data_IF_952364286595
#
_entry.id   IF_952364286595
#
_cell.length_a   1.000
_cell.length_b   1.000
_cell.length_c   1.000
_cell.angle_alpha   90.00
_cell.angle_beta   90.00
_cell.angle_gamma   90.00
#
_symmetry.space_group_name_H-M   'P 1'
#
loop_
_entity.id
_entity.type
_entity.pdbx_description
1 polymer ?
#
# COMPACT_ATOMS: atom_id res chain seq x y z
N UNK A 1 -20.97 -14.78 22.26
CA UNK A 1 -21.59 -15.02 20.74
C UNK A 1 -20.47 -15.21 19.54
N UNK A 2 -19.95 -16.28 19.61
CA UNK A 2 -18.41 -16.76 18.85
C UNK A 2 -18.93 -16.78 17.56
N UNK A 3 -18.05 -15.85 16.80
CA UNK A 3 -18.06 -15.20 14.75
C UNK A 3 -16.57 -16.12 15.19
N UNK A 4 -17.16 -17.63 14.38
CA UNK A 4 -16.05 -18.13 14.56
C UNK A 4 -15.94 -17.47 12.82
N UNK A 5 -14.27 -17.72 12.18
CA UNK A 5 -13.85 -17.15 11.39
C UNK A 5 -14.00 -18.07 10.35
N UNK A 6 -14.39 -17.21 9.26
CA UNK A 6 -14.74 -18.07 7.79
C UNK A 6 -12.99 -18.99 7.47
N UNK A 7 -13.58 -19.84 7.66
CA UNK A 7 -13.07 -21.41 7.22
C UNK A 7 -13.29 -21.09 5.95
N UNK A 8 -12.55 -20.62 5.30
CA UNK A 8 -12.80 -20.43 3.69
C UNK A 8 -12.05 -21.84 3.16
N UNK A 9 -13.01 -22.55 2.75
CA UNK A 9 -11.69 -23.78 1.79
C UNK A 9 -10.68 -23.58 0.91
N UNK A 10 -9.71 -24.51 1.09
CA UNK A 10 -8.87 -24.32 -0.44
C UNK A 10 -9.20 -24.63 -1.50
N UNK A 11 -10.18 -23.33 -1.99
CA UNK A 11 -10.64 -23.35 -3.14
C UNK A 11 -9.78 -21.75 -3.29
N UNK A 12 -8.74 -21.45 -4.19
CA UNK A 12 -8.34 -19.90 -4.46
C UNK A 12 -9.50 -19.21 -4.11
N UNK A 13 -9.24 -18.10 -3.54
CA UNK A 13 -10.09 -16.92 -3.67
C UNK A 13 -10.28 -16.03 -5.05
N UNK A 14 -11.40 -15.99 -5.90
CA UNK A 14 -11.88 -15.98 -6.60
C UNK A 14 -11.39 -14.56 -7.40
N UNK A 15 -11.22 -13.55 -6.46
CA UNK A 15 -10.67 -12.37 -6.40
C UNK A 15 -8.96 -12.14 -6.05
N UNK A 16 -8.15 -13.38 -5.98
CA UNK A 16 -6.92 -13.61 -6.32
C UNK A 16 -6.71 -15.15 -7.02
N UNK A 17 -6.85 -14.96 -8.17
CA UNK A 17 -6.30 -15.86 -9.13
C UNK A 17 -4.66 -15.67 -8.47
N UNK A 18 -3.72 -16.77 -8.84
CA UNK A 18 -2.48 -17.21 -8.28
C UNK A 18 -1.59 -16.98 -9.90
N UNK A 19 -0.61 -16.14 -9.51
CA UNK A 19 0.48 -15.88 -10.63
C UNK A 19 0.73 -17.31 -11.53
N UNK A 20 0.48 -16.80 -12.82
CA UNK A 20 0.73 -18.27 -14.14
C UNK A 20 1.86 -18.03 -14.62
N UNK A 21 2.85 -19.08 -14.65
CA UNK A 21 3.73 -19.22 -15.84
C UNK A 21 3.10 -20.45 -16.78
N UNK A 22 3.00 -20.00 -18.27
CA UNK A 22 3.02 -20.91 -19.60
C UNK A 22 4.69 -21.72 -19.22
N UNK A 23 5.19 -22.56 -18.21
CA UNK A 23 6.23 -23.35 -18.34
C UNK A 23 6.35 -24.01 -19.78
N UNK A 24 7.27 -24.07 -20.09
CA UNK A 24 7.38 -25.51 -21.37
C UNK A 24 8.80 -26.02 -21.34
N UNK A 25 9.08 -27.10 -22.07
CA UNK A 25 10.38 -27.78 -22.17
C UNK A 25 11.67 -25.97 -22.62
N UNK A 26 11.45 -25.42 -23.22
CA UNK A 26 12.58 -24.24 -23.48
C UNK A 26 12.21 -23.03 -22.05
N UNK A 27 11.04 -23.17 -21.15
CA UNK A 27 10.84 -21.78 -20.65
C UNK A 27 10.63 -22.77 -19.10
N UNK A 28 11.74 -22.84 -18.57
CA UNK A 28 11.95 -23.56 -17.31
C UNK A 28 11.31 -22.56 -16.30
N UNK A 29 10.68 -22.66 -14.74
CA UNK A 29 10.82 -21.99 -13.80
C UNK A 29 12.10 -21.16 -13.33
N UNK A 30 13.30 -22.00 -13.42
CA UNK A 30 14.74 -21.22 -13.06
C UNK A 30 14.95 -20.40 -14.28
N UNK A 31 14.47 -20.66 -15.43
CA UNK A 31 14.77 -19.69 -16.34
C UNK A 31 13.54 -18.33 -16.46
N UNK A 32 12.49 -18.37 -16.14
CA UNK A 32 11.58 -17.63 -15.67
C UNK A 32 12.07 -16.69 -14.58
N UNK A 33 12.21 -17.25 -13.16
CA UNK A 33 12.86 -16.57 -12.18
C UNK A 33 14.15 -15.74 -12.45
N UNK A 34 15.03 -16.36 -13.39
CA UNK A 34 16.82 -15.77 -13.63
C UNK A 34 16.29 -14.45 -14.45
N UNK A 35 14.88 -14.55 -14.92
CA UNK A 35 14.85 -13.39 -16.15
C UNK A 35 14.71 -12.72 -14.90
N UNK A 36 13.24 -12.48 -14.26
CA UNK A 36 12.62 -11.62 -13.18
C UNK A 36 13.87 -10.89 -12.91
N UNK A 37 14.91 -11.77 -12.48
CA UNK A 37 16.27 -10.96 -11.58
C UNK A 37 16.92 -10.37 -12.25
N UNK A 38 16.59 -9.90 -14.05
CA UNK A 38 17.56 -8.83 -14.19
C UNK A 38 16.65 -7.65 -15.38
N UNK A 39 17.61 -6.23 -15.07
CA UNK A 39 16.81 -5.54 -15.65
C UNK A 39 17.05 -5.65 -17.56
N UNK A 40 17.58 -6.68 -17.82
CA UNK A 40 17.66 -6.56 -19.17
C UNK A 40 16.28 -7.17 -19.86
N UNK A 41 15.50 -7.89 -18.90
CA UNK A 41 13.88 -8.67 -19.34
C UNK A 41 13.10 -7.47 -19.05
N UNK A 42 13.58 -6.31 -18.91
CA UNK A 42 12.33 -5.76 -18.46
C UNK A 42 11.12 -5.28 -19.47
N UNK A 43 11.40 -5.62 -20.36
CA UNK A 43 10.65 -5.43 -21.68
C UNK A 43 10.64 -7.06 -22.20
N UNK A 44 10.62 -7.82 -21.41
CA UNK A 44 10.47 -8.96 -22.06
C UNK A 44 9.04 -9.77 -21.88
N UNK A 45 8.31 -9.99 -23.42
CA UNK A 45 6.90 -10.49 -23.33
C UNK A 45 6.46 -11.60 -22.72
N UNK A 46 7.26 -12.78 -22.50
CA UNK A 46 7.01 -13.27 -21.48
C UNK A 46 7.50 -13.15 -20.34
N UNK A 47 7.80 -11.99 -19.48
CA UNK A 47 7.28 -11.68 -18.01
C UNK A 47 6.57 -11.12 -18.07
N UNK A 48 5.96 -10.32 -19.02
CA UNK A 48 4.66 -9.23 -19.34
C UNK A 48 3.58 -9.93 -18.97
N UNK A 49 3.25 -11.17 -19.79
CA UNK A 49 2.41 -12.59 -19.62
C UNK A 49 2.02 -12.96 -18.67
N UNK A 50 3.25 -13.18 -17.53
CA UNK A 50 3.15 -13.51 -16.82
C UNK A 50 2.79 -12.91 -15.36
N UNK A 51 2.91 -11.93 -15.53
CA UNK A 51 2.64 -10.31 -14.86
C UNK A 51 1.43 -10.21 -15.11
N UNK A 52 1.06 -10.11 -16.35
CA UNK A 52 -0.88 -10.10 -16.46
C UNK A 52 -1.67 -11.03 -15.55
N UNK A 53 -0.84 -12.16 -15.26
CA UNK A 53 -1.96 -13.18 -14.78
C UNK A 53 -1.91 -12.73 -12.86
N UNK A 54 -1.23 -12.00 -12.88
CA UNK A 54 -1.35 -11.34 -11.22
C UNK A 54 -2.13 -9.97 -11.38
N UNK A 55 -3.71 -9.95 -11.49
CA UNK A 55 -4.49 -8.85 -11.40
C UNK A 55 -5.04 -8.62 -10.53
N UNK A 56 -4.86 -7.58 -9.66
CA UNK A 56 -5.51 -6.71 -8.53
C UNK A 56 -7.15 -6.32 -9.36
N UNK A 57 -7.83 -6.67 -8.25
CA UNK A 57 -9.13 -6.66 -8.45
C UNK A 57 -9.94 -5.96 -6.93
N UNK A 58 -10.48 -4.93 -7.59
CA UNK A 58 -11.69 -4.38 -6.33
C UNK A 58 -11.82 -5.82 -4.97
N UNK A 59 -11.71 -5.39 -3.79
CA UNK A 59 -12.09 -6.64 -2.98
C UNK A 59 -10.22 -6.96 -2.84
N UNK A 60 -9.43 -7.31 -3.73
CA UNK A 60 -7.99 -8.30 -3.33
C UNK A 60 -7.17 -7.62 -3.03
N UNK A 61 -6.73 -8.61 -1.75
CA UNK A 61 -6.30 -8.35 -0.17
C UNK A 61 -4.61 -8.03 -0.92
N UNK A 62 -4.23 -6.78 -0.25
CA UNK A 62 -3.12 -5.74 -0.23
C UNK A 62 -2.55 -6.33 0.82
N UNK A 63 -1.06 -6.59 0.50
CA UNK A 63 -0.55 -6.38 1.46
C UNK A 63 1.02 -5.84 1.79
N UNK A 64 1.32 -4.40 2.73
CA UNK A 64 2.30 -4.08 2.89
C UNK A 64 3.34 -4.31 4.08
N UNK A 65 4.51 -4.52 3.56
CA UNK A 65 5.79 -5.13 5.06
C UNK A 65 6.04 -4.14 5.59
N UNK A 66 5.80 -3.53 7.00
CA UNK A 66 6.57 -2.50 7.78
C UNK A 66 7.44 -2.85 9.02
N UNK A 67 8.05 -1.77 8.98
CA UNK A 67 8.87 -1.50 10.76
C UNK A 67 8.21 -1.26 11.87
N UNK A 68 8.04 -1.23 12.94
CA UNK A 68 7.63 -1.04 13.85
C UNK A 68 7.23 0.16 13.91
N UNK A 69 7.95 1.38 13.62
CA UNK A 69 7.89 2.75 13.17
C UNK A 69 6.49 2.99 12.14
N UNK A 70 6.55 2.36 11.17
CA UNK A 70 5.33 2.76 10.23
C UNK A 70 3.93 1.98 10.80
N UNK A 71 3.96 0.72 11.55
CA UNK A 71 3.03 0.38 12.45
C UNK A 71 2.22 1.62 13.33
N UNK A 72 3.45 2.18 14.06
CA UNK A 72 2.97 3.28 14.76
C UNK A 72 2.39 4.48 14.03
N UNK A 73 2.83 4.42 12.88
CA UNK A 73 2.41 5.53 12.23
C UNK A 73 0.89 5.66 11.63
N UNK A 74 0.74 4.41 10.52
CA UNK A 74 -0.82 3.68 10.33
C UNK A 74 -1.52 3.82 11.71
N UNK A 75 -1.25 3.66 12.96
CA UNK A 75 -2.02 3.40 14.12
C UNK A 75 -2.42 5.27 14.22
N UNK A 76 -1.28 5.97 14.08
CA UNK A 76 -1.66 7.52 14.24
C UNK A 76 -2.68 8.02 12.82
N UNK A 77 -2.86 6.93 12.08
CA UNK A 77 -3.59 8.08 10.61
C UNK A 77 -2.90 7.72 9.20
N UNK A 78 -1.48 7.14 9.26
CA UNK A 78 -1.06 7.15 8.15
C UNK A 78 -1.63 6.22 6.98
N UNK A 79 -1.94 6.87 5.96
CA UNK A 79 -3.00 6.08 4.67
C UNK A 79 -1.68 4.83 4.06
N UNK A 80 -2.41 3.74 3.59
CA UNK A 80 -0.96 3.12 2.50
C UNK A 80 -0.94 3.73 1.46
N UNK A 81 0.67 3.66 0.83
CA UNK A 81 1.17 4.24 -0.21
C UNK A 81 2.15 2.96 -0.26
N UNK A 82 2.58 3.67 -1.71
CA UNK A 82 4.12 2.77 -1.98
C UNK A 82 3.93 1.26 -2.44
N UNK A 83 5.15 0.86 -2.32
CA UNK A 83 4.88 -0.28 -2.75
C UNK A 83 4.10 -1.45 -2.03
N UNK A 84 3.68 -2.36 -2.53
CA UNK A 84 2.38 -3.84 -2.04
C UNK A 84 2.34 -4.16 -2.70
N UNK A 85 2.25 -6.24 -2.35
CA UNK A 85 2.18 -6.91 -2.76
C UNK A 85 0.08 -7.45 -2.57
N UNK A 86 -0.16 -8.61 -3.17
CA UNK A 86 -1.47 -8.85 -3.05
C UNK A 86 -0.84 -9.88 -1.82
N UNK A 87 -1.75 -10.44 -0.81
CA UNK A 87 -1.67 -11.41 -0.04
C UNK A 87 -1.25 -12.96 -0.34
N UNK A 88 -1.82 -12.92 -1.64
CA UNK A 88 -1.74 -14.10 -1.87
C UNK A 88 -0.58 -14.53 -2.86
N UNK A 89 0.46 -13.69 -3.00
CA UNK A 89 1.67 -13.79 -3.75
C UNK A 89 2.35 -14.03 -2.76
N UNK A 90 2.38 -13.20 -1.29
CA UNK A 90 2.83 -13.60 -0.23
C UNK A 90 3.12 -14.93 0.88
N UNK A 91 1.79 -15.35 0.55
CA UNK A 91 1.60 -16.56 1.42
C UNK A 91 2.76 -17.91 1.52
N UNK A 92 3.27 -17.71 0.27
CA UNK A 92 4.40 -18.91 0.53
C UNK A 92 5.85 -18.83 1.77
N UNK A 93 5.65 -16.85 1.82
CA UNK A 93 6.77 -16.70 2.68
C UNK A 93 6.15 -16.41 4.63
N UNK A 94 6.69 -17.59 5.07
CA UNK A 94 6.15 -17.88 6.01
C UNK A 94 7.03 -17.42 7.17
N UNK A 95 8.55 -17.35 7.02
CA UNK A 95 9.37 -16.62 8.25
C UNK A 95 9.31 -14.89 7.98
N UNK A 96 9.76 -14.73 9.23
CA UNK A 96 9.38 -13.04 9.98
C UNK A 96 11.06 -12.62 8.60
N UNK A 97 12.21 -13.18 8.35
CA UNK A 97 12.67 -13.28 8.26
C UNK A 97 12.80 -12.85 6.51
N UNK A 98 12.03 -13.95 5.95
CA UNK A 98 11.98 -13.67 4.30
C UNK A 98 10.75 -12.46 4.03
N UNK A 99 9.83 -12.42 4.86
CA UNK A 99 9.10 -11.31 4.46
C UNK A 99 9.80 -9.81 4.74
N UNK A 100 10.21 -9.54 6.07
CA UNK A 100 11.65 -8.64 6.06
C UNK A 100 12.34 -7.89 4.98
N UNK A 101 12.79 -8.80 4.00
CA UNK A 101 13.16 -8.54 2.51
C UNK A 101 11.98 -7.56 1.90
N UNK A 102 10.95 -7.57 1.97
CA UNK A 102 9.72 -7.17 1.44
C UNK A 102 9.84 -5.30 1.84
N UNK A 103 11.00 -4.99 2.69
CA UNK A 103 10.59 -4.18 3.47
C UNK A 103 10.83 -2.79 2.56
N UNK A 104 10.63 -1.71 2.65
CA UNK A 104 11.03 -0.55 1.70
C UNK A 104 11.28 0.72 2.97
N UNK A 105 11.38 0.56 3.58
CA UNK A 105 11.52 1.97 4.42
C UNK A 105 13.62 1.43 5.13
N UNK A 106 14.33 0.35 4.39
CA UNK A 106 15.82 0.42 4.72
C UNK A 106 16.04 -0.05 6.20
N UNK A 107 15.38 -0.28 6.67
CA UNK A 107 15.41 -0.53 8.21
C UNK A 107 15.99 -1.82 8.47
N UNK A 108 16.87 -2.78 9.35
CA UNK A 108 17.37 -3.87 9.14
C UNK A 108 15.94 -5.03 10.10
N UNK A 109 16.20 -6.19 9.73
CA UNK A 109 15.66 -7.20 10.04
C UNK A 109 15.33 -7.04 11.63
N UNK A 110 14.49 -7.72 11.57
CA UNK A 110 13.58 -8.27 13.06
C UNK A 110 13.23 -9.32 13.12
N UNK A 111 12.70 -9.91 14.21
CA UNK A 111 11.90 -11.36 15.10
C UNK A 111 10.88 -11.25 14.47
N UNK A 112 10.66 -10.59 13.83
CA UNK A 112 9.03 -10.05 13.73
C UNK A 112 8.92 -9.43 12.90
N UNK A 113 8.11 -9.89 11.72
CA UNK A 113 7.52 -8.80 10.30
C UNK A 113 6.37 -8.33 10.57
N UNK A 114 6.08 -6.65 10.88
CA UNK A 114 5.02 -6.39 10.82
C UNK A 114 4.34 -6.11 9.56
N UNK A 115 3.05 -5.85 9.08
CA UNK A 115 2.40 -5.90 8.07
C UNK A 115 1.18 -5.01 8.09
N UNK A 116 0.47 -4.23 6.56
CA UNK A 116 -0.51 -4.17 6.97
C UNK A 116 -1.23 -4.53 5.74
N UNK A 117 -2.67 -4.95 6.03
CA UNK A 117 -3.57 -5.78 5.01
C UNK A 117 -4.90 -5.19 4.99
N UNK A 118 -5.03 -4.82 3.79
CA UNK A 118 -6.06 -4.16 3.39
C UNK A 118 -6.61 -4.54 1.96
N UNK A 119 -8.30 -4.82 1.84
CA UNK A 119 -8.96 -4.84 0.55
C UNK A 119 -8.80 -4.12 -0.30
N UNK A 120 -8.41 -4.16 -1.60
CA UNK A 120 -8.04 -2.90 -2.56
C UNK A 120 -9.36 -2.03 -3.06
N UNK A 121 -9.95 -0.98 -2.89
CA UNK A 121 -10.47 0.00 -3.38
C UNK A 121 -11.55 -0.48 -4.92
N UNK A 122 -10.10 -0.07 -5.41
CA UNK A 122 -10.30 -0.21 -6.88
C UNK A 122 -8.78 -0.47 -7.41
N UNK A 123 -9.05 -1.54 -8.56
CA UNK A 123 -7.82 -1.77 -9.52
C UNK A 123 -6.93 -0.46 -9.75
N UNK A 124 -7.40 0.50 -10.17
CA UNK A 124 -6.61 1.86 -10.69
C UNK A 124 -5.86 2.50 -9.45
N UNK A 125 -6.37 2.21 -8.30
CA UNK A 125 -4.73 2.58 -7.07
C UNK A 125 -3.74 2.06 -7.44
N UNK A 126 -3.04 1.46 -8.36
CA UNK A 126 -2.21 0.28 -8.23
C UNK A 126 -1.75 0.32 -9.69
N UNK A 127 -0.31 0.39 -9.70
CA UNK A 127 0.45 0.10 -11.26
C UNK A 127 1.19 -0.42 -10.96
N UNK A 128 2.08 -0.77 -11.55
CA UNK A 128 3.53 -1.86 -11.72
C UNK A 128 4.40 -0.77 -11.74
N UNK A 129 5.67 -1.12 -11.11
CA UNK A 129 6.63 -0.06 -10.72
C UNK A 129 7.48 -0.25 -11.88
N UNK A 130 7.41 0.06 -13.25
CA UNK A 130 8.00 -0.02 -14.31
C UNK A 130 7.57 0.85 -15.15
N UNK A 131 7.93 0.90 -16.39
CA UNK A 131 7.16 1.80 -17.85
C UNK A 131 6.18 1.40 -17.94
N UNK A 132 4.66 2.32 -18.83
CA UNK A 132 5.41 2.92 -18.94
C UNK A 132 5.12 4.38 -17.23
N UNK A 133 4.40 3.09 -16.32
CA UNK A 133 3.61 4.18 -15.64
C UNK A 133 5.04 4.88 -14.47
N UNK A 134 5.92 4.56 -13.86
CA UNK A 134 7.19 4.65 -13.40
C UNK A 134 8.97 4.55 -14.08
N UNK A 135 8.80 5.36 -15.34
CA UNK A 135 9.23 5.42 -15.91
C UNK A 135 11.03 5.43 -15.62
N UNK A 136 11.26 7.08 -14.87
CA UNK A 136 12.26 6.89 -14.30
C UNK A 136 12.84 6.01 -12.98
N UNK A 137 11.98 5.36 -11.84
CA UNK A 137 12.50 4.39 -10.99
C UNK A 137 13.47 3.41 -10.74
N UNK A 138 13.32 2.77 -12.23
CA UNK A 138 14.61 1.52 -12.66
C UNK A 138 16.12 2.01 -12.81
N UNK A 139 15.87 3.57 -13.04
CA UNK A 139 17.12 3.96 -13.28
C UNK A 139 17.69 4.87 -12.53
N UNK A 140 17.59 4.83 -10.89
CA UNK A 140 17.40 5.82 -10.22
C UNK A 140 18.89 5.17 -9.62
N UNK A 141 19.79 6.10 -9.33
CA UNK A 141 21.36 5.47 -8.93
C UNK A 141 20.90 4.74 -7.01
N UNK A 142 21.84 4.36 -7.13
CA UNK A 142 22.15 3.65 -5.73
C UNK A 142 22.13 4.47 -4.52
N UNK A 143 22.64 5.42 -4.60
CA UNK A 143 22.93 6.53 -3.85
C UNK A 143 21.56 7.96 -3.22
N UNK A 144 20.53 7.47 -4.26
CA UNK A 144 19.74 8.46 -4.00
C UNK A 144 18.13 7.57 -3.44
N UNK A 145 18.38 6.36 -3.20
CA UNK A 145 17.00 5.45 -3.13
C UNK A 145 17.28 4.84 -1.49
N UNK A 146 16.49 4.03 -0.98
CA UNK A 146 16.47 3.37 0.17
C UNK A 146 15.74 2.11 -0.08
N UNK A 147 16.32 1.42 0.46
CA UNK A 147 15.82 -0.57 -0.08
C UNK A 147 16.38 -0.68 -1.29
N UNK A 148 15.75 -2.19 -1.65
CA UNK A 148 15.75 -2.86 -2.80
C UNK A 148 16.08 -2.02 -4.17
N UNK A 149 16.78 -2.11 -4.97
CA UNK A 149 16.74 -1.64 -6.68
C UNK A 149 15.00 -2.14 -7.07
N UNK A 150 14.65 -0.96 -8.17
CA UNK A 150 13.82 -1.55 -8.69
C UNK A 150 13.91 -2.18 -10.38
N UNK A 151 13.90 -3.33 -10.69
CA UNK A 151 14.16 -3.66 -11.68
C UNK A 151 14.10 -3.19 -12.89
N UNK A 152 12.06 -3.36 -12.82
CA UNK A 152 11.45 -3.15 -14.01
C UNK A 152 10.59 -4.11 -14.93
N UNK A 153 11.21 -5.13 -14.40
CA UNK A 153 10.50 -6.29 -14.55
C UNK A 153 9.03 -6.33 -13.78
N UNK A 154 8.29 -5.90 -13.27
CA UNK A 154 7.26 -6.55 -12.60
C UNK A 154 7.38 -6.99 -11.09
N UNK A 155 8.63 -7.78 -10.47
CA UNK A 155 8.92 -8.69 -9.72
C UNK A 155 9.97 -8.03 -9.00
N UNK A 156 9.14 -8.31 -7.12
CA UNK A 156 10.63 -7.86 -6.27
C UNK A 156 12.07 -8.94 -6.41
N UNK A 157 12.97 -8.32 -6.11
CA UNK A 157 14.07 -8.59 -6.19
C UNK A 157 14.69 -9.79 -5.30
N UNK A 158 14.47 -11.44 -5.75
CA UNK A 158 14.39 -12.59 -4.66
C UNK A 158 15.04 -13.40 -5.46
N UNK A 159 15.57 -14.37 -4.60
CA UNK A 159 17.09 -16.05 -4.97
C UNK A 159 16.16 -17.10 -5.56
N UNK A 160 14.85 -16.89 -4.99
CA UNK A 160 14.47 -18.23 -4.64
C UNK A 160 12.65 -18.13 -5.21
N UNK A 161 12.31 -16.88 -5.02
CA UNK A 161 10.64 -16.53 -5.48
C UNK A 161 10.15 -15.73 -6.61
N UNK A 162 9.23 -15.76 -7.05
CA UNK A 162 8.51 -14.95 -7.93
C UNK A 162 7.42 -14.09 -7.62
N UNK A 163 7.79 -13.17 -7.30
CA UNK A 163 6.89 -12.40 -6.54
C UNK A 163 6.12 -11.28 -6.78
N UNK A 164 5.28 -10.60 -7.37
CA UNK A 164 4.87 -9.70 -8.24
C UNK A 164 4.89 -8.37 -7.46
N UNK A 165 5.26 -7.24 -7.47
CA UNK A 165 5.35 -6.08 -7.14
C UNK A 165 4.85 -5.37 -7.44
N UNK A 166 4.10 -3.96 -6.84
CA UNK A 166 2.89 -3.01 -7.17
C UNK A 166 3.29 -1.48 -6.54
N UNK A 167 2.95 -0.61 -6.86
CA UNK A 167 3.24 0.52 -6.06
C UNK A 167 1.68 0.94 -6.53
N UNK A 168 1.16 2.05 -5.38
CA UNK A 168 0.26 2.91 -5.63
C UNK A 168 0.20 3.62 -6.35
N UNK A 169 -0.64 3.98 -7.35
CA UNK A 169 -0.88 4.78 -8.50
C UNK A 169 -0.13 6.15 -8.34
N UNK A 170 1.27 6.27 -9.07
CA UNK A 170 1.86 7.86 -8.58
C UNK A 170 2.09 8.04 -7.50
N UNK A 171 2.41 6.77 -6.28
CA UNK A 171 2.88 6.73 -4.87
C UNK A 171 1.90 7.45 -4.06
N UNK A 172 0.71 7.77 -4.49
CA UNK A 172 -0.57 8.36 -3.66
C UNK A 172 -0.62 7.53 -2.39
N UNK A 173 -1.47 8.43 -1.54
CA UNK A 173 -1.67 7.58 -0.46
C UNK A 173 -3.53 7.20 -0.68
N UNK A 174 -3.71 5.82 -0.12
CA UNK A 174 -5.13 5.78 -0.40
C UNK A 174 -5.76 5.62 1.08
N UNK A 175 -7.20 6.27 0.81
CA UNK A 175 -8.30 5.93 2.27
C UNK A 175 -8.28 4.03 2.61
N UNK A 176 -8.07 4.16 3.70
CA UNK A 176 -7.89 3.27 4.63
C UNK A 176 -9.45 2.61 4.51
N UNK A 177 -9.77 1.44 3.70
CA UNK A 177 -11.04 0.69 3.97
C UNK A 177 -11.15 -0.12 5.17
N UNK A 178 -12.43 -0.39 5.33
CA UNK A 178 -13.40 -1.01 6.62
C UNK A 178 -12.56 -2.62 6.41
N UNK A 179 -11.97 -2.35 7.81
CA UNK A 179 -11.71 -4.23 8.38
C UNK A 179 -10.27 -4.30 7.61
N UNK A 180 -9.83 -3.58 7.51
CA UNK A 180 -7.88 -3.31 7.22
C UNK A 180 -7.34 -3.49 8.83
N UNK A 181 -6.43 -4.44 8.39
CA UNK A 181 -6.11 -5.06 9.58
C UNK A 181 -4.75 -4.77 9.38
N UNK A 182 -3.90 -4.54 11.25
CA UNK A 182 -3.10 -4.11 11.05
C UNK A 182 -2.14 -5.80 11.86
N UNK A 183 -0.70 -6.65 11.23
CA UNK A 183 -0.29 -7.52 11.70
C UNK A 183 0.78 -8.02 12.10
N UNK A 184 1.28 -9.04 12.99
CA UNK A 184 2.70 -9.71 13.48
C UNK A 184 2.59 -10.86 12.62
N UNK A 185 3.66 -11.04 11.64
CA UNK A 185 4.01 -12.35 11.48
C UNK A 185 5.71 -12.71 12.54
N UNK A 186 5.36 -13.95 13.23
CA UNK A 186 6.19 -14.22 13.96
C UNK A 186 6.92 -15.50 13.69
N UNK A 187 8.22 -15.77 14.56
CA UNK A 187 8.54 -17.05 14.24
C UNK A 187 7.77 -18.44 14.32
N UNK A 188 7.75 -19.38 13.36
CA UNK A 188 7.23 -20.69 13.29
C UNK A 188 5.75 -20.73 12.72
N UNK A 189 5.62 -19.33 11.82
CA UNK A 189 4.99 -19.06 10.61
C UNK A 189 3.37 -18.45 10.97
N UNK A 190 3.54 -18.55 12.06
CA UNK A 190 1.73 -17.50 12.94
C UNK A 190 1.72 -16.23 12.03
N UNK A 191 0.25 -15.58 11.75
CA UNK A 191 -0.49 -15.01 11.71
C UNK A 191 -1.04 -14.14 12.97
N UNK A 192 -0.78 -13.30 13.40
CA UNK A 192 -1.46 -12.68 14.95
C UNK A 192 -1.97 -11.02 14.26
N UNK A 193 -3.02 -11.25 14.16
CA UNK A 193 -4.11 -9.88 13.60
C UNK A 193 -3.91 -8.90 15.21
N UNK A 194 -3.13 -7.90 15.13
CA UNK A 194 -3.13 -6.67 16.11
C UNK A 194 -4.35 -6.17 16.24
N UNK A 195 -4.74 -5.03 15.19
CA UNK A 195 -5.64 -4.30 15.47
C UNK A 195 -6.17 -4.44 14.04
N UNK A 196 -7.70 -4.08 13.98
CA UNK A 196 -8.48 -3.55 12.79
C UNK A 196 -9.07 -2.21 12.58
N UNK A 197 -8.95 -1.53 11.32
CA UNK A 197 -9.46 -0.46 11.51
C UNK A 197 -11.20 -0.48 11.74
N UNK A 198 -11.14 0.82 12.00
CA UNK A 198 -13.02 1.20 11.98
C UNK A 198 -12.98 2.52 11.83
N UNK A 199 -14.26 2.78 10.61
CA UNK A 199 -14.16 4.26 9.66
C UNK A 199 -14.95 4.87 10.46
N UNK A 200 -15.73 4.28 10.93
CA UNK A 200 -17.27 4.86 11.79
C UNK A 200 -16.28 5.88 12.90
N UNK A 201 -15.38 4.87 13.82
CA UNK A 201 -14.90 5.65 14.42
C UNK A 201 -13.95 6.36 14.19
N UNK A 202 -13.13 6.24 12.99
CA UNK A 202 -11.65 6.67 12.24
C UNK A 202 -10.81 6.31 13.50
N UNK A 203 -10.77 5.16 13.62
CA UNK A 203 -9.25 4.85 14.42
C UNK A 203 -9.42 2.84 14.47
N UNK A 204 -8.46 2.43 15.32
CA UNK A 204 -8.14 1.37 15.28
C UNK A 204 -8.37 0.38 17.01
N UNK A 205 -9.31 -0.88 16.10
CA UNK A 205 -9.52 -2.06 17.06
C UNK A 205 -8.56 -2.95 17.70
N UNK A 206 -7.94 -2.86 18.76
CA UNK A 206 -6.74 -4.37 19.06
C UNK A 206 -8.12 -5.47 19.18
N UNK A 207 -7.39 -6.54 18.44
CA UNK A 207 -7.67 -7.22 18.60
C UNK A 207 -6.57 -8.73 19.20
N UNK A 208 -5.43 -8.47 19.40
CA UNK A 208 -4.62 -8.88 20.05
C UNK A 208 -4.84 -9.27 21.41
N UNK A 209 -4.74 -10.75 21.70
CA UNK A 209 -5.11 -11.11 23.41
C UNK A 209 -3.79 -10.85 24.15
N UNK A 210 -3.88 -10.99 25.33
CA UNK A 210 -3.12 -10.63 26.45
C UNK A 210 -1.18 -11.35 26.23
N UNK A 211 -1.37 -12.87 25.56
CA UNK A 211 -0.43 -13.36 25.09
C UNK A 211 0.61 -12.42 24.21
N UNK A 212 0.16 -11.68 23.81
CA UNK A 212 0.48 -11.22 22.15
C UNK A 212 1.56 -9.52 22.53
N UNK A 213 0.54 -9.15 23.95
CA UNK A 213 1.69 -7.98 24.50
C UNK A 213 2.90 -7.51 24.17
N UNK A 214 3.73 -8.67 24.38
CA UNK A 214 5.41 -8.38 24.01
C UNK A 214 5.29 -8.00 22.26
N UNK A 215 4.82 -7.79 21.63
CA UNK A 215 4.79 -7.75 20.05
C UNK A 215 4.23 -6.56 19.92
N UNK A 216 2.92 -5.72 21.06
CA UNK A 216 2.92 -4.56 21.12
C UNK A 216 3.94 -3.67 21.89
N UNK A 217 4.59 -3.86 22.53
CA UNK A 217 5.65 -3.20 23.36
C UNK A 217 6.65 -3.13 22.54
N UNK A 218 7.26 -3.40 21.13
CA UNK A 218 7.90 -3.51 20.42
C UNK A 218 7.32 -1.56 19.53
N UNK A 219 6.03 -1.19 19.78
CA UNK A 219 5.23 0.06 18.50
C UNK A 219 6.10 0.72 19.41
N UNK A 220 6.55 1.48 18.81
CA UNK A 220 7.06 3.12 19.44
C UNK A 220 6.23 3.92 19.70
N UNK A 221 5.49 4.38 21.02
CA UNK A 221 4.43 5.57 21.47
C UNK A 221 2.98 4.57 21.45
N UNK A 222 3.29 3.30 21.44
CA UNK A 222 2.08 2.31 21.21
C UNK A 222 2.02 1.76 23.29
N UNK A 223 0.46 2.17 23.24
CA UNK A 223 0.05 1.56 25.03
C UNK A 223 -0.07 -0.02 24.65
N UNK A 224 0.07 -0.99 25.11
CA UNK A 224 -0.26 -2.42 24.89
C UNK A 224 -1.46 -2.53 25.46
N UNK A 225 -2.04 -2.10 26.34
CA UNK A 225 -3.16 -1.84 27.14
C UNK A 225 -4.26 -1.37 26.59
N UNK A 226 -3.61 -0.16 25.35
CA UNK A 226 -5.12 0.57 24.88
C UNK A 226 -6.07 -0.19 24.03
N UNK A 227 -6.79 -0.60 24.12
CA UNK A 227 -7.88 -1.26 23.25
C UNK A 227 -8.20 -0.34 22.36
N UNK A 228 -8.52 0.70 21.90
CA UNK A 228 -8.96 1.77 21.14
C UNK A 228 -7.79 2.75 20.64
N UNK A 229 -7.56 2.64 19.57
CA UNK A 229 -6.62 4.03 19.27
C UNK A 229 -6.89 5.23 18.04
N UNK A 230 -7.22 6.33 18.28
CA UNK A 230 -7.52 7.40 17.43
C UNK A 230 -6.74 7.20 16.77
N UNK A 231 -7.24 7.27 15.13
CA UNK A 231 -6.48 8.52 13.67
C UNK A 231 -6.17 9.79 14.08
N UNK A 232 -5.50 10.24 14.67
CA UNK A 232 -4.70 11.64 14.82
C UNK A 232 -4.29 12.79 13.68
N UNK A 233 -3.64 11.84 12.68
CA UNK A 233 -3.24 12.90 11.53
C UNK A 233 -4.86 12.91 10.41
N UNK A 234 -4.73 14.22 10.21
CA UNK A 234 -5.40 14.72 9.28
C UNK A 234 -4.82 13.79 7.59
N UNK A 235 -6.28 12.98 7.28
CA UNK A 235 -6.02 12.53 6.05
C UNK A 235 -5.63 13.05 5.22
N UNK A 236 -4.57 12.78 4.07
CA UNK A 236 -3.86 13.00 2.86
C UNK A 236 -4.91 12.67 1.60
N UNK A 237 -5.79 11.62 1.71
CA UNK A 237 -7.00 11.08 0.89
C UNK A 237 -7.98 10.83 1.95
N UNK A 238 -9.36 11.12 1.15
CA UNK A 238 -10.30 10.36 1.77
C UNK A 238 -11.26 9.86 0.35
N UNK A 239 -12.17 8.87 0.76
CA UNK A 239 -13.29 8.61 -0.40
C UNK A 239 -14.19 9.53 -0.38
N UNK A 240 -15.11 10.36 -1.15
CA UNK A 240 -16.25 10.79 -1.43
C UNK A 240 -17.32 10.37 -2.28
N UNK A 241 -18.86 10.15 -1.58
CA UNK A 241 -19.91 9.78 -2.74
C UNK A 241 -21.25 10.75 -2.70
N UNK A 242 -21.79 10.66 -3.60
CA UNK A 242 -23.18 10.94 -3.73
C UNK A 242 -23.85 10.79 -3.22
N UNK A 243 -25.25 10.68 -2.56
CA UNK A 243 -26.43 10.73 -2.31
C UNK A 243 -27.58 11.33 -2.82
N UNK A 244 -28.69 11.12 -3.67
CA UNK A 244 -29.69 12.32 -3.96
C UNK A 244 -28.77 13.83 -4.17
N UNK A 245 -27.71 13.63 -5.07
CA UNK A 245 -27.54 14.85 -5.70
C UNK A 245 -26.56 15.69 -4.46
N UNK A 246 -26.20 15.15 -3.20
CA UNK A 246 -25.97 15.79 -1.94
C UNK A 246 -24.48 15.03 -1.77
N UNK A 247 -23.28 15.26 -1.59
CA UNK A 247 -22.02 14.53 -1.54
C UNK A 247 -21.68 14.26 0.05
N UNK A 248 -21.21 13.41 0.18
CA UNK A 248 -21.00 12.90 1.90
C UNK A 248 -19.50 11.95 1.56
N UNK A 249 -19.06 12.13 2.76
CA UNK A 249 -17.29 11.03 2.82
C UNK A 249 -18.04 9.59 2.75
N UNK A 250 -16.92 8.95 2.40
CA UNK A 250 -17.58 7.70 1.88
C UNK A 250 -16.30 6.59 2.44
N UNK A 251 -16.99 5.56 2.85
CA UNK A 251 -16.31 4.20 3.59
C UNK A 251 -16.72 3.20 2.37
N UNK A 252 -15.30 2.99 2.00
CA UNK A 252 -15.45 1.56 1.25
C UNK A 252 -15.03 0.34 1.91
N UNK A 253 -15.65 -0.43 1.84
CA UNK A 253 -15.82 -2.28 2.83
C UNK A 253 -15.68 -2.81 0.63
N UNK A 254 -14.43 -3.36 0.50
CA UNK A 254 -14.86 -4.05 -0.85
C UNK A 254 -14.61 -5.54 -0.50
N UNK A 255 -15.11 -6.15 -1.29
CA UNK A 255 -15.71 -6.12 -3.07
C UNK A 255 -16.61 -4.88 -3.72
N UNK A 256 -17.82 -5.07 -2.52
CA UNK A 256 -19.35 -4.54 -2.93
C UNK A 256 -20.30 -3.68 -2.24
N UNK A 257 -19.59 -3.29 -1.15
CA UNK A 257 -20.19 -2.16 0.13
C UNK A 257 -19.50 -0.84 -0.12
N UNK A 258 -19.99 0.10 -0.82
CA UNK A 258 -19.74 1.74 -0.37
C UNK A 258 -20.94 2.14 0.11
N UNK A 259 -19.94 3.23 1.17
CA UNK A 259 -21.44 3.63 1.84
C UNK A 259 -21.27 4.76 2.62
N UNK A 260 -21.67 6.09 2.98
CA UNK A 260 -21.74 7.32 3.85
C UNK A 260 -20.95 6.86 5.26
N UNK A 261 -19.64 7.47 5.06
CA UNK A 261 -19.56 7.26 6.63
C UNK A 261 -20.14 8.23 7.79
N UNK A 262 -20.89 7.03 8.40
CA UNK A 262 -21.65 7.66 9.37
C UNK A 262 -21.57 6.60 10.93
N UNK A 263 -21.81 7.29 11.76
CA UNK A 263 -21.29 6.82 13.37
C UNK A 263 -22.58 6.04 13.91
N UNK A 264 -23.59 5.87 13.32
CA UNK A 264 -24.80 5.05 13.27
C UNK A 264 -24.99 4.16 12.23
N UNK A 265 -25.65 2.76 12.39
CA UNK A 265 -25.85 1.89 11.31
C UNK A 265 -27.24 2.03 10.82
N UNK A 266 -27.84 3.08 11.46
CA UNK A 266 -29.32 3.10 10.37
C UNK A 266 -28.87 4.66 9.45
N UNK A 267 -27.81 4.80 9.50
CA UNK A 267 -27.29 6.40 8.56
C UNK A 267 -26.51 5.69 7.64
N UNK A 268 -26.07 4.18 7.22
CA UNK A 268 -25.16 3.68 6.44
C UNK A 268 -26.13 3.08 5.36
N UNK A 269 -26.15 4.22 4.32
CA UNK A 269 -26.88 4.06 3.20
C UNK A 269 -25.30 4.02 1.96
N UNK A 270 -25.62 3.45 0.88
CA UNK A 270 -25.34 2.78 -0.07
C UNK A 270 -24.93 4.24 -1.15
N UNK A 271 -23.48 4.53 -1.37
CA UNK A 271 -23.39 5.70 -2.26
C UNK A 271 -23.59 5.61 -3.95
N UNK A 272 -23.87 6.31 -4.30
CA UNK A 272 -24.39 6.39 -5.94
C UNK A 272 -23.02 6.73 -6.82
N UNK A 273 -22.08 7.57 -6.28
CA UNK A 273 -20.70 7.52 -6.98
C UNK A 273 -19.80 7.40 -6.05
N UNK A 274 -18.62 6.93 -6.16
CA UNK A 274 -17.29 7.06 -5.40
C UNK A 274 -16.06 7.54 -6.13
N UNK A 275 -15.23 8.75 -5.41
CA UNK A 275 -14.19 9.25 -6.07
C UNK A 275 -13.07 9.02 -4.82
N UNK A 276 -12.18 9.02 -5.00
CA UNK A 276 -10.41 9.31 -4.33
C UNK A 276 -10.33 11.29 -4.73
N UNK A 277 -10.39 11.96 -3.74
CA UNK A 277 -9.86 13.10 -3.92
C UNK A 277 -8.63 12.96 -2.65
N UNK A 278 -7.79 13.91 -3.26
CA UNK A 278 -6.34 13.85 -2.84
C UNK A 278 -5.50 15.63 -3.29
N UNK A 279 -5.06 16.27 -2.16
CA UNK A 279 -4.29 17.45 -2.80
C UNK A 279 -3.53 17.57 -3.34
N UNK A 280 -3.23 17.74 -5.08
CA UNK A 280 -2.02 18.16 -6.00
C UNK A 280 -1.43 19.54 -6.00
N UNK A 281 -0.06 19.79 -6.34
CA UNK A 281 0.13 21.03 -6.61
C UNK A 281 1.51 20.54 -8.12
N UNK A 282 1.98 21.68 -8.01
CA UNK A 282 3.15 21.92 -9.49
C UNK A 282 4.03 22.59 -8.15
N UNK A 283 5.22 22.04 -7.87
CA UNK A 283 6.57 22.79 -7.32
C UNK A 283 7.78 22.61 -8.28
N UNK A 284 8.39 23.77 -8.76
CA UNK A 284 9.55 24.07 -9.58
C UNK A 284 8.93 22.85 -11.00
N UNK A 285 7.78 23.19 -11.41
CA UNK A 285 7.09 22.33 -12.70
C UNK A 285 7.27 20.76 -12.40
N UNK A 286 7.38 20.25 -11.41
CA UNK A 286 7.30 18.42 -11.03
C UNK A 286 5.92 18.50 -10.07
N UNK A 287 4.92 17.81 -10.84
CA UNK A 287 3.80 17.42 -10.32
C UNK A 287 3.91 16.73 -8.43
N UNK A 288 3.63 17.19 -7.91
CA UNK A 288 3.57 16.64 -6.31
C UNK A 288 1.93 16.63 -5.46
N UNK A 289 1.93 15.51 -4.93
CA UNK A 289 0.86 15.53 -4.13
C UNK A 289 1.10 16.10 -2.61
N UNK A 290 0.08 16.84 -1.97
CA UNK A 290 0.26 17.56 -0.78
C UNK A 290 0.27 16.77 0.51
N UNK A 291 0.85 15.97 1.08
CA UNK A 291 0.56 15.36 2.22
C UNK A 291 0.53 16.39 3.91
N UNK A 292 0.96 17.52 3.71
CA UNK A 292 0.48 18.18 4.99
C UNK A 292 1.04 19.73 4.48
N UNK A 293 0.88 20.75 5.26
CA UNK A 293 1.05 21.79 4.81
C UNK A 293 0.28 22.55 6.49
N UNK A 294 1.37 23.80 6.38
CA UNK A 294 0.14 25.03 7.65
C UNK A 294 0.34 26.32 6.53
N UNK A 295 0.35 27.23 7.05
CA UNK A 295 0.51 28.76 6.41
C UNK A 295 1.55 29.20 5.79
N UNK A 296 3.06 28.19 6.05
CA UNK A 296 4.06 28.74 5.41
C UNK A 296 4.61 27.10 4.62
N UNK A 297 4.37 26.21 5.15
CA UNK A 297 5.00 25.32 4.12
C UNK A 297 4.20 24.07 4.04
N UNK A 298 4.50 23.25 2.92
CA UNK A 298 3.62 22.30 2.44
C UNK A 298 4.70 20.90 2.56
N UNK A 299 4.62 19.83 2.85
CA UNK A 299 4.93 18.73 2.50
C UNK A 299 4.23 17.96 1.49
N UNK A 300 5.39 17.67 0.60
CA UNK A 300 5.29 17.29 -1.03
C UNK A 300 5.83 16.11 -0.61
N UNK A 301 5.24 15.04 -2.04
CA UNK A 301 5.73 13.67 -2.08
C UNK A 301 5.43 13.88 -3.85
N UNK A 302 6.56 13.17 -4.72
CA UNK A 302 6.72 13.03 -6.09
C UNK A 302 5.69 11.88 -6.43
N UNK A 303 4.71 12.95 -7.65
CA UNK A 303 4.07 11.92 -8.23
C UNK A 303 5.24 10.62 -9.09
N UNK A 304 5.81 11.18 -9.78
CA UNK A 304 7.40 10.83 -10.61
C UNK A 304 8.18 10.85 -10.40
N UNK A 305 8.99 10.26 -9.59
CA UNK A 305 10.29 10.03 -8.95
C UNK A 305 11.12 9.90 -9.97
N UNK A 306 11.96 10.42 -10.72
CA UNK A 306 12.68 10.46 -11.88
C UNK A 306 14.67 11.35 -11.25
N UNK A 307 15.41 11.10 -11.69
CA UNK A 307 16.97 11.82 -11.27
C UNK A 307 16.46 13.30 -11.48
N UNK A 308 15.54 13.83 -13.05
CA UNK A 308 15.41 15.33 -12.69
C UNK A 308 15.33 16.08 -12.05
N UNK A 309 13.42 15.14 -11.53
CA UNK A 309 12.59 15.73 -10.86
C UNK A 309 13.50 15.78 -9.03
N UNK A 310 13.70 14.90 -8.75
CA UNK A 310 14.88 14.71 -7.53
C UNK A 310 15.88 15.73 -7.35
N UNK A 311 16.22 15.91 -8.31
CA UNK A 311 18.06 17.27 -8.48
C UNK A 311 17.15 18.47 -8.32
N UNK A 312 15.84 18.61 -9.11
CA UNK A 312 15.23 20.13 -9.07
C UNK A 312 14.55 20.61 -7.64
N UNK A 313 14.33 19.73 -7.30
CA UNK A 313 13.16 19.80 -5.63
C UNK A 313 13.96 19.42 -4.87
N UNK A 314 15.19 18.73 -4.74
CA UNK A 314 16.10 18.01 -3.62
C UNK A 314 15.20 17.41 -2.88
N UNK A 315 14.22 16.51 -3.46
CA UNK A 315 13.25 15.06 -2.41
C UNK A 315 14.24 14.07 -1.98
N UNK A 316 13.96 14.22 -0.66
CA UNK A 316 14.57 12.70 -0.17
C UNK A 316 13.87 11.51 -0.53
N UNK A 317 14.38 10.24 -0.88
CA UNK A 317 13.77 9.02 -0.15
C UNK A 317 13.01 8.61 0.96
N UNK A 318 12.15 8.66 1.08
CA UNK A 318 11.82 8.40 2.30
C UNK A 318 11.42 7.23 2.29
N UNK A 319 11.22 5.99 1.58
CA UNK A 319 11.12 4.68 1.48
C UNK A 319 11.34 4.43 0.33
N UNK A 320 11.56 3.39 -0.21
CA UNK A 320 11.58 2.77 -1.62
C UNK A 320 10.77 2.98 -2.32
N UNK A 321 11.30 3.91 -3.33
CA UNK A 321 10.53 4.54 -4.63
C UNK A 321 9.92 5.80 -4.20
N UNK A 322 9.56 6.30 -2.90
CA UNK A 322 8.74 7.09 -2.22
C UNK A 322 9.67 8.57 -1.74
N UNK A 323 9.46 9.69 -2.52
CA UNK A 323 10.28 10.65 -2.73
C UNK A 323 9.63 12.20 -2.06
N UNK A 324 10.19 12.51 -1.09
CA UNK A 324 9.53 13.71 -0.33
C UNK A 324 10.06 14.49 -0.19
N UNK A 325 10.08 16.06 -0.11
CA UNK A 325 10.06 17.26 0.32
C UNK A 325 9.48 18.14 1.00
N UNK A 326 10.17 19.48 1.23
CA UNK A 326 9.08 20.29 1.88
C UNK A 326 9.60 22.05 1.03
N UNK A 327 8.50 22.10 1.17
CA UNK A 327 8.23 23.33 -0.12
C UNK A 327 8.02 24.20 0.52
N UNK A 328 8.18 25.96 0.86
CA UNK A 328 7.13 27.13 0.88
C UNK A 328 5.43 27.03 0.23
N UNK A 329 4.85 27.64 1.30
CA UNK A 329 3.57 27.39 -0.03
C UNK A 329 3.36 28.66 -1.39
N UNK A 330 3.96 29.40 -1.00
CA UNK A 330 4.28 30.37 -2.49
C UNK A 330 4.48 29.95 -3.18
N UNK A 331 5.68 29.26 -3.20
CA UNK A 331 6.39 28.53 -4.25
C UNK A 331 5.23 27.16 -5.01
N UNK A 332 3.99 27.31 -4.64
CA UNK A 332 3.46 26.63 -5.23
C UNK A 332 2.59 26.88 -6.58
N UNK A 333 2.46 26.11 -7.18
CA UNK A 333 1.27 26.73 -8.32
C UNK A 333 0.18 25.06 -9.13
N UNK A 334 -0.14 25.44 -9.71
CA UNK A 334 -1.44 24.65 -9.97
C UNK A 334 -2.11 23.36 -9.01
N UNK A 335 -2.58 24.62 -7.87
CA UNK A 335 -2.93 23.78 -6.28
C UNK A 335 -4.59 23.53 -6.48
N UNK A 336 -4.67 22.06 -6.24
CA UNK A 336 -6.58 21.51 -6.92
C UNK A 336 -5.99 20.02 -6.27
N UNK A 337 -7.77 19.85 -5.61
CA UNK A 337 -7.83 18.79 -5.43
C UNK A 337 -8.19 18.08 -6.71
N UNK A 338 -7.00 17.00 -7.36
CA UNK A 338 -7.23 15.95 -7.79
C UNK A 338 -8.71 14.95 -7.39
N UNK A 339 -9.20 14.71 -8.15
CA UNK A 339 -10.69 14.09 -8.32
C UNK A 339 -10.55 12.58 -8.84
N UNK A 340 -10.47 11.46 -8.19
CA UNK A 340 -10.10 10.45 -9.50
C UNK A 340 -11.58 9.34 -9.00
N UNK A 341 -12.51 9.35 -9.83
CA UNK A 341 -13.34 8.25 -10.30
C UNK A 341 -13.15 7.22 -10.16
N UNK A 342 -14.29 6.09 -9.27
CA UNK A 342 -14.38 4.90 -9.39
C UNK A 342 -15.57 4.44 -10.07
N UNK A 343 -15.34 3.10 -11.23
CA UNK A 343 -17.02 2.67 -11.23
C UNK A 343 -17.07 1.70 -10.50
N UNK A 344 -18.48 1.95 -9.83
CA UNK A 344 -19.12 0.98 -8.59
C UNK A 344 -20.38 1.13 -8.85
#
# INVERSE_FOLDING_TARGET
MTVIGEDSQLGTDPLEPPLMAPLRRDLTWQQVQSMSQSAVHRDDPTLRRIRETALIRRGTRMTKILSPAQVAGHLGGWLPYGFCYRSCDLAHLTQPEQLNLLRTDGAVDGQVAFALRWRATDPTDYELPAEPAQPGLAVLPAHSRIGAMVLGTGFTPSTDDLIPEYVTASFADLPIPANAQLMAHIPGGDEVVLYTYQPEQHGWLRLAGPRWRGLLDELPGVSPDREYVPCTASGTARLVGTIDGKEYEAVADPPGEFRVRALTRAARYPVRTLSRRAEQALWRGVSCWVLQRDDTWARLRLLRPEVDSIGVTGARCYERGVYEAWAPIDELTDHHIADIAYQI
#
